data_IF_856341905056
#
_entry.id   IF_856341905056
#
_cell.length_a   1.000
_cell.length_b   1.000
_cell.length_c   1.000
_cell.angle_alpha   90.00
_cell.angle_beta   90.00
_cell.angle_gamma   90.00
#
_symmetry.space_group_name_H-M   'P 1'
#
loop_
_entity.id
_entity.type
_entity.pdbx_description
1 polymer ?
#
# COMPACT_ATOMS: atom_id res chain seq x y z
N UNK A 1 -3.23 -24.05 -4.38
CA UNK A 1 -1.77 -23.86 -4.67
C UNK A 1 -1.02 -24.85 -5.08
N UNK A 2 -0.63 -25.45 -6.42
CA UNK A 2 0.47 -26.52 -7.34
C UNK A 2 1.74 -25.48 -7.71
N UNK A 3 2.71 -26.15 -7.18
CA UNK A 3 4.35 -25.73 -7.10
C UNK A 3 4.77 -26.95 -8.09
N UNK A 4 5.13 -27.01 -9.63
CA UNK A 4 5.93 -28.04 -9.75
C UNK A 4 7.18 -27.46 -9.88
N UNK A 5 8.28 -28.82 -9.42
CA UNK A 5 9.82 -28.94 -9.48
C UNK A 5 9.84 -30.23 -10.03
N UNK A 6 11.40 -30.36 -10.56
CA UNK A 6 11.96 -31.25 -11.41
C UNK A 6 12.67 -31.91 -10.43
N UNK A 7 12.79 -33.07 -9.62
CA UNK A 7 13.70 -33.74 -8.45
C UNK A 7 15.08 -33.84 -9.47
N UNK A 8 15.98 -33.81 -8.48
CA UNK A 8 17.35 -33.78 -9.29
C UNK A 8 18.16 -34.95 -9.12
N UNK A 9 17.58 -36.14 -8.71
CA UNK A 9 17.90 -37.05 -8.45
C UNK A 9 17.23 -37.86 -9.75
N UNK A 10 15.76 -37.88 -9.59
CA UNK A 10 15.02 -38.73 -9.98
C UNK A 10 14.70 -38.26 -11.17
N UNK A 11 15.32 -36.95 -12.14
CA UNK A 11 15.24 -36.09 -12.91
C UNK A 11 13.28 -35.70 -13.49
N UNK A 12 12.32 -36.37 -12.46
CA UNK A 12 10.96 -36.86 -13.16
C UNK A 12 9.98 -35.41 -12.18
N UNK A 13 9.21 -34.96 -12.41
CA UNK A 13 8.38 -33.93 -12.56
C UNK A 13 7.60 -34.26 -11.16
N UNK A 14 7.58 -33.19 -10.54
CA UNK A 14 6.91 -33.51 -8.75
C UNK A 14 6.43 -32.45 -8.41
N UNK A 15 5.19 -31.99 -7.96
CA UNK A 15 4.56 -31.12 -7.44
C UNK A 15 4.06 -30.51 -5.64
N UNK A 16 4.49 -29.73 -5.09
CA UNK A 16 3.94 -29.74 -3.84
C UNK A 16 2.58 -28.76 -4.00
N UNK A 17 1.92 -29.15 -2.99
CA UNK A 17 0.50 -29.03 -2.77
C UNK A 17 0.50 -28.15 -1.64
N UNK A 18 -0.41 -27.32 -1.40
CA UNK A 18 -1.17 -26.44 -0.39
C UNK A 18 -2.45 -25.88 -0.58
N UNK A 19 -3.11 -25.77 0.32
CA UNK A 19 -4.20 -25.51 0.21
C UNK A 19 -5.09 -24.84 1.76
N UNK A 20 -5.62 -24.09 1.81
CA UNK A 20 -6.25 -22.87 2.99
C UNK A 20 -7.50 -23.81 2.94
N UNK A 21 -7.56 -23.93 4.52
CA UNK A 21 -9.01 -24.56 5.19
C UNK A 21 -8.95 -23.67 6.59
N UNK A 22 -9.90 -23.07 6.64
CA UNK A 22 -10.47 -22.59 7.96
C UNK A 22 -9.36 -21.47 7.88
N UNK A 23 -8.63 -20.78 6.95
CA UNK A 23 -7.71 -19.76 7.47
C UNK A 23 -6.19 -20.25 7.72
N UNK A 24 -5.90 -21.68 7.75
CA UNK A 24 -5.37 -22.30 7.92
C UNK A 24 -4.53 -23.07 6.68
N UNK A 25 -2.98 -23.15 6.37
CA UNK A 25 -2.72 -23.48 5.20
C UNK A 25 -2.01 -25.06 5.72
N UNK A 26 -2.66 -25.99 5.06
CA UNK A 26 -2.25 -27.61 4.76
C UNK A 26 -1.93 -28.22 4.14
N UNK A 27 -0.55 -28.84 3.84
CA UNK A 27 -0.19 -29.60 2.88
C UNK A 27 -1.19 -30.94 2.29
N UNK A 28 -2.08 -30.27 1.35
CA UNK A 28 -2.80 -30.88 0.65
C UNK A 28 -3.36 -30.54 -0.71
N UNK A 29 -3.75 -31.53 -1.66
CA UNK A 29 -4.44 -31.05 -2.64
C UNK A 29 -5.75 -30.60 -2.88
N UNK A 30 -5.93 -29.32 -3.62
CA UNK A 30 -7.39 -28.45 -3.40
C UNK A 30 -7.96 -29.26 -4.75
N UNK A 31 -8.97 -28.76 -4.29
CA UNK A 31 -9.77 -29.20 -5.78
C UNK A 31 -9.87 -28.45 -7.09
N UNK A 32 -9.98 -27.32 -6.91
CA UNK A 32 -9.32 -26.63 -7.62
C UNK A 32 -8.12 -25.63 -8.09
N UNK A 33 -6.86 -26.23 -7.95
CA UNK A 33 -5.73 -25.67 -7.32
C UNK A 33 -5.07 -24.58 -8.65
N UNK A 34 -4.92 -23.39 -7.96
CA UNK A 34 -3.83 -22.87 -8.69
C UNK A 34 -2.22 -22.97 -9.34
N UNK A 35 -2.45 -23.42 -10.24
CA UNK A 35 -0.95 -24.16 -10.96
C UNK A 35 0.05 -23.09 -11.19
N UNK A 36 1.61 -23.18 -10.75
CA UNK A 36 2.50 -22.55 -11.02
C UNK A 36 3.36 -23.17 -11.35
N UNK A 37 3.75 -23.13 -12.68
CA UNK A 37 5.13 -23.88 -13.24
C UNK A 37 6.85 -22.93 -13.64
N UNK A 38 7.22 -23.17 -12.72
CA UNK A 38 8.87 -22.41 -12.81
C UNK A 38 9.81 -23.51 -13.76
N UNK A 39 10.09 -23.03 -14.24
CA UNK A 39 11.48 -23.65 -15.34
C UNK A 39 12.42 -23.59 -14.15
N UNK A 40 13.46 -24.25 -14.24
CA UNK A 40 14.56 -24.42 -13.21
C UNK A 40 14.42 -24.14 -11.63
N UNK A 41 13.76 -24.74 -11.01
CA UNK A 41 13.35 -25.51 -10.01
C UNK A 41 13.92 -26.89 -9.65
N UNK A 42 15.08 -26.93 -9.05
CA UNK A 42 15.59 -28.16 -8.94
C UNK A 42 15.61 -28.80 -7.72
N UNK A 43 15.16 -27.76 -6.83
CA UNK A 43 14.87 -28.23 -5.29
C UNK A 43 13.85 -28.44 -4.84
N UNK A 44 13.78 -29.32 -3.82
CA UNK A 44 12.22 -29.51 -3.14
C UNK A 44 11.68 -28.60 -2.18
N UNK A 45 13.15 -27.96 -1.34
CA UNK A 45 12.98 -27.08 -0.21
C UNK A 45 12.55 -25.69 -1.23
N UNK A 46 13.12 -24.94 -2.69
CA UNK A 46 13.02 -24.13 -2.82
C UNK A 46 11.18 -23.91 -3.66
N UNK A 47 11.13 -25.11 -4.11
CA UNK A 47 9.64 -25.33 -4.46
C UNK A 47 8.33 -25.26 -3.41
N UNK A 48 8.74 -25.34 -2.29
CA UNK A 48 7.78 -25.55 -1.02
C UNK A 48 8.03 -24.52 -0.26
N UNK A 49 9.01 -23.61 -0.48
CA UNK A 49 9.21 -22.16 0.30
C UNK A 49 8.11 -21.24 -0.63
N UNK A 50 8.53 -21.02 -2.81
CA UNK A 50 7.76 -20.71 -3.43
C UNK A 50 6.15 -21.02 -3.01
N UNK A 51 5.87 -22.14 -3.29
CA UNK A 51 4.69 -22.99 -3.04
C UNK A 51 3.70 -21.93 -1.92
N UNK A 52 4.48 -22.28 -0.37
CA UNK A 52 4.21 -21.24 0.93
C UNK A 52 4.19 -19.97 0.34
N UNK A 53 4.82 -19.27 0.34
CA UNK A 53 4.68 -17.75 -0.09
C UNK A 53 3.48 -17.92 -1.42
N UNK A 54 3.24 -18.13 -2.01
CA UNK A 54 1.94 -18.20 -3.64
C UNK A 54 0.42 -18.34 -2.31
N UNK A 55 0.41 -19.39 -1.75
CA UNK A 55 -0.52 -19.64 -0.91
C UNK A 55 -0.81 -18.39 0.25
N UNK A 56 0.26 -17.85 0.91
CA UNK A 56 -0.08 -16.70 1.71
C UNK A 56 -0.03 -15.73 1.30
N UNK A 57 0.12 -15.41 -0.34
CA UNK A 57 -0.30 -14.44 -1.18
C UNK A 57 -1.48 -14.43 -1.30
N UNK A 58 -2.04 -15.74 -1.73
CA UNK A 58 -3.90 -15.88 -1.78
C UNK A 58 -4.79 -15.73 -0.62
N UNK A 59 -3.79 -15.11 0.45
CA UNK A 59 -4.52 -15.10 1.87
C UNK A 59 -4.66 -13.70 2.11
N UNK A 60 -3.56 -13.17 1.13
CA UNK A 60 -3.50 -11.73 2.33
C UNK A 60 -3.28 -10.62 1.13
N UNK A 61 -3.26 -11.51 0.16
CA UNK A 61 -3.74 -9.97 -0.85
C UNK A 61 -5.15 -10.20 -2.16
N UNK A 62 -5.96 -10.29 -1.34
CA UNK A 62 -7.38 -10.55 -1.77
C UNK A 62 -8.16 -9.58 -2.27
N UNK A 63 -7.87 -8.58 -1.44
CA UNK A 63 -8.26 -7.20 -1.97
C UNK A 63 -7.75 -6.70 -3.18
N UNK A 64 -8.63 -6.27 -4.31
CA UNK A 64 -8.27 -5.29 -5.28
C UNK A 64 -8.69 -4.02 -5.21
N UNK A 65 -8.24 -3.01 -5.71
CA UNK A 65 -8.71 -2.06 -5.88
C UNK A 65 -8.23 -1.75 -7.26
N UNK A 66 -9.17 -0.74 -8.43
CA UNK A 66 -8.73 0.08 -9.00
C UNK A 66 -8.30 1.40 -8.79
N UNK A 67 -7.78 2.26 -9.19
CA UNK A 67 -7.59 3.95 -8.95
C UNK A 67 -6.88 4.89 -9.92
N UNK A 68 -7.75 5.73 -9.59
CA UNK A 68 -6.89 6.73 -10.84
C UNK A 68 -6.68 8.24 -9.96
N UNK A 69 -4.95 8.18 -10.22
CA UNK A 69 -4.41 9.17 -9.37
C UNK A 69 -4.18 10.13 -10.40
N UNK A 70 -3.58 11.38 -9.52
CA UNK A 70 -2.37 12.14 -10.88
C UNK A 70 -1.16 11.62 -11.50
N UNK A 71 -1.03 11.61 -12.42
CA UNK A 71 0.86 11.73 -13.00
C UNK A 71 1.72 12.24 -12.00
N UNK A 72 2.03 12.34 -10.58
CA UNK A 72 2.45 13.20 -9.65
C UNK A 72 3.35 12.32 -8.98
N UNK A 73 5.03 12.00 -8.57
CA UNK A 73 5.75 10.77 -8.36
C UNK A 73 5.67 9.98 -8.88
N UNK A 74 6.96 9.31 -8.61
CA UNK A 74 7.97 8.29 -9.25
C UNK A 74 7.19 6.93 -8.63
N UNK A 75 6.43 6.09 -9.89
CA UNK A 75 5.50 4.76 -9.23
C UNK A 75 6.09 4.00 -10.07
N UNK A 76 6.22 2.51 -9.45
CA UNK A 76 6.59 1.32 -10.07
C UNK A 76 6.21 0.31 -9.95
N UNK A 77 5.83 -0.74 -10.80
CA UNK A 77 5.10 -1.87 -10.39
C UNK A 77 5.55 -2.53 -9.53
N UNK A 78 5.30 -3.34 -8.44
CA UNK A 78 5.49 -3.46 -7.16
C UNK A 78 6.30 -2.77 -6.08
N UNK A 79 6.00 -0.97 -6.30
CA UNK A 79 5.67 -0.72 -4.93
C UNK A 79 5.17 -0.56 -4.47
N UNK A 80 5.26 0.18 -3.29
CA UNK A 80 3.94 -0.17 -2.06
C UNK A 80 3.72 1.26 -1.73
N UNK A 81 2.26 1.42 -1.47
CA UNK A 81 1.65 2.45 -1.90
C UNK A 81 1.01 2.84 -0.58
N UNK A 82 0.95 3.88 0.35
CA UNK A 82 -0.09 4.03 1.30
C UNK A 82 -1.22 4.77 0.37
N UNK A 83 -2.72 4.18 0.36
CA UNK A 83 -3.55 4.78 -0.14
C UNK A 83 -5.14 4.29 0.53
N UNK A 84 -5.75 5.65 0.72
CA UNK A 84 -6.85 5.15 1.96
C UNK A 84 -7.97 4.84 0.94
N UNK A 85 -8.77 4.39 2.05
CA UNK A 85 -10.43 3.86 1.30
C UNK A 85 -11.33 5.21 1.67
N UNK A 86 -11.45 5.49 0.92
CA UNK A 86 -12.57 6.69 0.92
C UNK A 86 -14.17 6.33 1.63
N UNK A 87 -14.25 5.04 2.05
CA UNK A 87 -15.42 4.89 2.98
C UNK A 87 -14.96 3.86 4.12
N UNK A 88 -13.83 4.14 4.53
CA UNK A 88 -13.32 4.32 5.80
C UNK A 88 -13.71 5.16 6.26
N UNK A 89 -14.02 5.40 7.77
CA UNK A 89 -14.33 6.80 8.51
C UNK A 89 -13.16 6.95 9.52
N UNK A 90 -12.26 6.05 9.35
CA UNK A 90 -11.29 6.74 10.67
C UNK A 90 -9.91 6.81 10.09
N UNK A 91 -10.24 7.37 8.87
CA UNK A 91 -9.28 7.66 8.06
C UNK A 91 -9.77 9.07 7.61
N UNK A 92 -8.52 10.43 7.50
CA UNK A 92 -8.85 11.58 7.02
C UNK A 92 -7.76 12.25 6.26
N UNK A 93 -8.11 12.72 5.10
CA UNK A 93 -7.32 13.28 4.08
C UNK A 93 -7.55 14.53 3.51
N UNK A 94 -6.72 15.06 2.74
CA UNK A 94 -7.00 16.79 1.96
C UNK A 94 -5.91 17.44 1.25
N UNK A 95 -5.78 18.31 1.13
CA UNK A 95 -4.75 19.05 1.42
C UNK A 95 -4.17 20.11 2.07
N UNK A 96 -2.67 20.46 2.24
CA UNK A 96 -2.21 21.55 2.40
C UNK A 96 -2.48 22.47 2.50
N UNK A 97 -3.30 24.16 3.08
CA UNK A 97 -3.37 25.13 2.82
C UNK A 97 -2.23 26.13 3.32
N UNK A 98 -1.53 25.63 4.51
CA UNK A 98 -0.44 26.71 4.69
C UNK A 98 0.49 26.06 6.10
N UNK A 99 1.47 26.40 6.07
CA UNK A 99 2.18 25.71 7.25
C UNK A 99 3.42 26.84 7.88
N UNK A 100 3.05 27.05 9.37
CA UNK A 100 3.75 28.31 10.05
C UNK A 100 4.57 26.82 11.00
N UNK A 101 5.85 27.04 11.21
CA UNK A 101 6.81 25.80 12.21
C UNK A 101 6.29 24.61 11.92
N UNK A 102 5.80 23.73 12.54
CA UNK A 102 5.32 22.74 12.98
C UNK A 102 3.59 22.25 12.99
N UNK A 103 2.82 23.88 12.78
CA UNK A 103 1.70 23.72 12.40
C UNK A 103 1.32 23.86 11.09
N UNK A 104 0.59 22.87 10.41
CA UNK A 104 -0.16 22.93 9.21
C UNK A 104 -1.70 23.34 9.31
N UNK A 105 -2.00 24.17 8.39
CA UNK A 105 -3.20 24.15 7.66
C UNK A 105 -4.08 23.08 6.64
N UNK A 106 -4.70 23.03 7.33
CA UNK A 106 -5.87 22.03 6.12
C UNK A 106 -6.63 22.40 5.21
N UNK A 107 -7.25 21.59 3.78
CA UNK A 107 -8.44 21.63 3.28
C UNK A 107 -9.81 21.54 4.02
N UNK A 108 -9.56 20.36 4.90
CA UNK A 108 -10.73 19.64 5.34
C UNK A 108 -10.32 19.91 6.81
N UNK A 109 -11.33 20.21 7.61
CA UNK A 109 -11.67 19.94 9.56
C UNK A 109 -11.05 18.18 9.46
N UNK A 110 -10.28 18.41 10.63
CA UNK A 110 -9.65 17.13 11.50
C UNK A 110 -9.92 16.99 12.89
N UNK A 111 -10.82 15.70 13.11
CA UNK A 111 -11.43 15.16 14.56
C UNK A 111 -10.27 13.99 14.88
N UNK A 112 -9.43 14.44 16.21
CA UNK A 112 -8.41 13.78 16.37
C UNK A 112 -9.17 12.47 17.28
N UNK A 113 -8.99 10.94 17.37
CA UNK A 113 -9.30 10.37 18.16
C UNK A 113 -8.52 9.18 18.54
N UNK A 114 -7.68 9.16 19.75
CA UNK A 114 -6.57 8.49 19.93
C UNK A 114 -5.21 9.17 19.57
N UNK A 115 -4.01 8.65 19.79
CA UNK A 115 -3.16 8.61 18.75
C UNK A 115 -2.95 8.39 17.67
N UNK A 116 -3.01 9.48 16.60
CA UNK A 116 -2.95 9.84 15.56
C UNK A 116 -1.77 9.98 14.63
N UNK A 117 -1.41 9.64 13.73
CA UNK A 117 0.41 10.04 12.79
C UNK A 117 -0.58 10.30 11.40
N UNK A 118 0.19 11.17 10.85
CA UNK A 118 0.30 12.00 10.22
C UNK A 118 1.56 11.62 8.69
N UNK A 119 1.19 11.85 7.56
CA UNK A 119 2.02 12.11 6.37
C UNK A 119 1.76 13.00 5.26
N UNK A 120 2.60 13.67 4.82
CA UNK A 120 2.64 14.45 3.80
C UNK A 120 3.37 14.41 2.84
N UNK A 121 2.83 14.52 1.50
CA UNK A 121 3.48 15.04 0.31
C UNK A 121 4.35 16.29 0.43
N UNK A 122 5.36 15.94 0.18
CA UNK A 122 6.40 17.05 -0.34
C UNK A 122 6.30 18.00 -1.55
N UNK A 123 7.23 18.74 -2.46
CA UNK A 123 6.43 19.35 -3.67
C UNK A 123 6.83 18.47 -4.42
N UNK A 124 7.75 17.15 -4.12
CA UNK A 124 8.06 16.35 -5.57
C UNK A 124 6.89 15.29 -5.50
N UNK A 125 6.00 15.25 -4.29
CA UNK A 125 4.59 14.31 -4.44
C UNK A 125 5.92 13.10 -3.63
N UNK A 126 6.75 13.21 -2.92
CA UNK A 126 7.06 12.00 -2.28
C UNK A 126 6.39 12.55 -0.51
N UNK A 127 6.04 11.43 -0.23
CA UNK A 127 5.60 10.95 1.14
C UNK A 127 6.59 11.24 2.35
N UNK A 128 6.56 11.97 3.30
CA UNK A 128 7.06 11.89 4.85
C UNK A 128 7.05 10.69 5.41
N UNK A 129 8.10 10.19 6.09
CA UNK A 129 7.75 9.31 7.47
C UNK A 129 6.26 9.33 8.15
N UNK A 130 5.98 8.72 8.95
CA UNK A 130 4.45 8.98 9.69
C UNK A 130 5.59 9.94 11.10
N UNK A 131 4.66 10.92 11.57
CA UNK A 131 4.69 11.52 12.77
C UNK A 131 3.41 12.14 13.56
N UNK A 132 3.92 11.88 14.91
CA UNK A 132 2.41 11.95 15.38
C UNK A 132 1.95 13.11 15.00
N UNK A 133 0.01 12.89 15.05
CA UNK A 133 -0.20 14.62 14.73
C UNK A 133 -1.20 14.95 16.16
N UNK A 134 -1.05 16.20 16.14
CA UNK A 134 -1.85 16.44 17.89
C UNK A 134 -2.94 17.71 17.07
N UNK A 135 -3.93 17.97 17.58
CA UNK A 135 -5.17 18.90 17.42
C UNK A 135 -4.69 19.76 17.90
N UNK A 136 -4.97 21.33 16.72
CA UNK A 136 -4.58 22.56 17.12
C UNK A 136 -6.01 23.07 18.24
N UNK A 137 -5.02 24.14 19.06
CA UNK A 137 -6.31 24.52 19.89
C UNK A 137 -6.95 25.63 19.29
N UNK A 138 -6.66 26.04 18.00
CA UNK A 138 -7.32 27.08 17.59
C UNK A 138 -8.09 26.96 16.44
N UNK A 139 -7.89 26.04 15.97
CA UNK A 139 -8.94 26.05 14.74
C UNK A 139 -8.79 24.17 14.40
N UNK A 140 -9.96 23.69 14.09
CA UNK A 140 -9.90 22.52 13.50
C UNK A 140 -9.97 22.50 11.82
N UNK A 141 -9.05 23.14 11.23
CA UNK A 141 -8.43 22.87 9.78
C UNK A 141 -6.99 23.16 9.84
N UNK A 142 -6.84 22.17 10.78
CA UNK A 142 -5.63 22.09 10.92
C UNK A 142 -4.93 21.00 12.17
N UNK A 143 -3.39 20.72 12.12
CA UNK A 143 -2.80 19.54 12.95
C UNK A 143 -0.90 19.94 13.08
N UNK A 144 -1.33 19.94 14.82
CA UNK A 144 0.55 19.92 14.63
C UNK A 144 1.50 19.06 14.59
N UNK A 145 2.55 18.68 14.17
CA UNK A 145 3.17 17.84 13.68
C UNK A 145 4.87 18.09 13.66
N UNK A 146 5.59 17.40 14.20
CA UNK A 146 6.81 17.47 14.15
C UNK A 146 7.83 16.91 12.75
N UNK A 147 7.30 17.34 11.94
CA UNK A 147 7.61 16.87 10.10
C UNK A 147 9.27 17.91 10.21
N UNK A 148 10.11 17.33 10.01
CA UNK A 148 11.29 18.21 9.38
C UNK A 148 10.76 19.61 8.13
N UNK A 149 11.62 20.49 7.93
CA UNK A 149 11.21 21.17 6.33
C UNK A 149 11.54 20.58 5.35
N UNK A 150 10.26 20.57 4.95
CA UNK A 150 9.98 19.82 3.43
C UNK A 150 9.25 21.45 2.74
N UNK A 151 9.52 21.11 1.12
CA UNK A 151 9.24 22.09 0.48
C UNK A 151 7.45 22.08 0.04
N UNK A 152 6.67 22.45 0.19
CA UNK A 152 5.36 22.19 -0.22
C UNK A 152 4.62 22.53 -1.02
N UNK A 153 3.97 21.97 -1.82
CA UNK A 153 3.08 22.85 -2.80
C UNK A 153 1.84 23.44 -2.12
N UNK A 154 1.59 24.57 -2.06
CA UNK A 154 0.64 25.10 -1.77
C UNK A 154 -0.06 25.63 -2.96
N UNK A 155 -1.87 25.75 -3.15
CA UNK A 155 -2.19 25.71 -4.13
C UNK A 155 -2.81 27.46 -3.83
N UNK A 156 -2.00 27.96 -5.45
CA UNK A 156 -2.28 29.07 -5.45
C UNK A 156 -3.47 30.10 -6.79
N UNK A 157 -4.24 28.93 -7.10
CA UNK A 157 -5.29 28.97 -8.36
C UNK A 157 -4.49 29.65 -9.74
N UNK A 158 -3.08 29.38 -9.55
CA UNK A 158 -2.08 30.14 -10.73
C UNK A 158 -1.01 28.91 -11.63
N UNK A 159 -0.06 28.83 -11.14
CA UNK A 159 0.84 28.44 -11.13
C UNK A 159 1.17 27.17 -10.07
N UNK A 160 0.68 26.89 -9.19
CA UNK A 160 0.87 25.72 -7.67
C UNK A 160 -0.77 25.11 -8.67
N UNK A 161 -0.87 24.01 -9.31
CA UNK A 161 -2.17 23.17 -9.46
C UNK A 161 -2.27 22.21 -8.88
N UNK A 162 -0.77 21.64 -7.96
CA UNK A 162 -1.10 19.99 -7.53
C UNK A 162 -0.65 20.51 -5.88
N UNK A 163 -1.84 20.79 -4.95
CA UNK A 163 -0.99 21.21 -3.55
C UNK A 163 -0.52 19.86 -3.63
N UNK A 164 0.29 19.49 -2.18
CA UNK A 164 0.90 19.16 -0.79
C UNK A 164 -0.81 18.44 -0.51
N UNK A 165 -0.09 16.87 -0.04
CA UNK A 165 -1.28 15.89 0.38
C UNK A 165 -0.86 15.55 1.66
N UNK A 166 -2.30 15.81 2.91
CA UNK A 166 -1.46 15.02 4.01
C UNK A 166 -3.14 13.82 3.95
N UNK A 167 -2.26 12.33 5.24
CA UNK A 167 -3.14 11.63 5.75
C UNK A 167 -3.27 11.47 6.84
N UNK A 168 -4.27 11.69 7.75
CA UNK A 168 -3.93 10.99 9.08
C UNK A 168 -4.61 10.04 9.15
N UNK A 169 -4.67 9.49 10.64
CA UNK A 169 -4.94 8.06 11.13
C UNK A 169 -4.34 7.32 11.79
N UNK A 170 -4.65 6.18 12.42
CA UNK A 170 -4.08 4.81 13.82
C UNK A 170 -3.12 4.84 12.92
N UNK A 171 -2.37 4.04 13.72
CA UNK A 171 -1.22 3.03 13.15
C UNK A 171 -1.91 1.88 12.21
N UNK A 172 -3.03 1.72 13.46
CA UNK A 172 -3.54 0.13 12.62
C UNK A 172 -4.48 0.26 11.07
N UNK A 173 -4.52 1.59 11.27
CA UNK A 173 -5.30 2.11 9.52
C UNK A 173 -4.20 2.12 8.58
N UNK A 174 -3.19 3.42 9.25
CA UNK A 174 -2.72 2.97 8.20
C UNK A 174 -1.61 2.21 7.82
N UNK A 175 -1.83 0.94 8.76
CA UNK A 175 -1.15 0.08 8.28
C UNK A 175 -2.27 -1.53 7.08
N UNK A 176 -3.31 -0.49 7.72
CA UNK A 176 -4.32 -1.60 6.78
C UNK A 176 -4.49 -0.83 4.92
N UNK A 177 -4.30 0.34 5.31
CA UNK A 177 -4.32 1.18 3.79
C UNK A 177 -2.92 0.77 3.24
N UNK A 178 -1.69 0.45 3.21
CA UNK A 178 -1.11 -0.35 2.70
C UNK A 178 -1.37 -1.28 1.18
N UNK A 179 -0.46 -0.47 -0.05
CA UNK A 179 -1.27 -1.62 -1.53
C UNK A 179 -0.10 -1.37 -2.33
N UNK A 180 0.07 -2.78 -2.92
CA UNK A 180 1.05 -3.27 -3.64
C UNK A 180 1.01 -2.70 -5.23
N UNK A 181 1.40 -2.53 -6.09
CA UNK A 181 0.97 -1.72 -7.37
C UNK A 181 1.44 -2.78 -8.59
N UNK A 182 0.21 -3.32 -8.75
CA UNK A 182 0.02 -4.38 -9.88
C UNK A 182 0.09 -4.02 -11.00
N UNK A 183 -0.03 -2.86 -11.59
CA UNK A 183 -0.23 -2.41 -13.10
C UNK A 183 -0.31 -0.66 -12.59
N UNK A 184 0.75 -0.60 -14.48
CA UNK A 184 0.14 1.11 -13.90
C UNK A 184 0.19 0.97 -15.19
N UNK A 185 -1.28 1.98 -15.86
CA UNK A 185 -1.74 2.94 -17.52
C UNK A 185 -1.70 3.95 -17.24
N UNK A 186 -0.68 4.76 -18.10
CA UNK A 186 -0.79 6.18 -18.30
C UNK A 186 -2.57 6.33 -18.85
N UNK A 187 -3.48 7.65 -18.89
CA UNK A 187 -4.08 8.12 -19.91
C UNK A 187 -4.02 9.31 -20.13
N UNK A 188 -4.93 9.91 -21.12
CA UNK A 188 -4.73 11.13 -22.05
C UNK A 188 -5.06 12.15 -21.15
N UNK A 189 -5.03 12.49 -19.99
CA UNK A 189 -5.44 13.37 -19.18
C UNK A 189 -4.89 13.65 -18.29
N UNK A 190 -3.42 13.45 -17.85
CA UNK A 190 -2.47 13.84 -17.25
C UNK A 190 -2.44 12.75 -15.99
N UNK A 191 -3.56 11.71 -16.23
CA UNK A 191 -3.65 10.70 -15.08
C UNK A 191 -3.03 9.40 -15.41
N UNK A 192 -3.01 8.59 -13.77
CA UNK A 192 -2.64 6.78 -14.24
C UNK A 192 -3.57 6.29 -13.59
N UNK A 193 -4.08 5.23 -13.87
CA UNK A 193 -5.12 4.24 -13.85
C UNK A 193 -3.95 3.19 -13.05
N UNK A 194 -4.16 2.88 -11.76
CA UNK A 194 -3.44 2.35 -11.13
C UNK A 194 -4.58 0.36 -10.99
N UNK A 195 -4.07 -0.44 -10.73
CA UNK A 195 -4.29 -1.67 -10.25
C UNK A 195 -2.96 -2.04 -9.01
N UNK A 196 -3.63 -2.48 -8.18
CA UNK A 196 -3.44 -2.50 -7.06
C UNK A 196 -3.79 -3.93 -6.17
N UNK A 197 -3.03 -4.33 -5.43
CA UNK A 197 -3.75 -5.58 -4.37
C UNK A 197 -3.40 -4.93 -3.05
N UNK A 198 -3.77 -5.96 -1.73
CA UNK A 198 -3.41 -5.50 -0.52
C UNK A 198 -2.42 -5.94 0.07
N UNK A 199 -1.33 -5.33 0.83
CA UNK A 199 -0.32 -5.09 1.24
C UNK A 199 -0.21 -6.06 2.16
N UNK A 200 0.64 -7.48 2.48
CA UNK A 200 0.83 -7.54 4.11
C UNK A 200 2.22 -7.86 4.39
N UNK A 201 3.30 -7.79 5.44
CA UNK A 201 4.47 -8.49 5.50
C UNK A 201 4.22 -10.46 6.03
N UNK A 202 3.39 -10.49 6.60
CA UNK A 202 2.64 -11.42 6.56
C UNK A 202 2.78 -12.56 5.31
N UNK A 203 2.82 -12.34 3.94
CA UNK A 203 3.35 -12.74 2.97
C UNK A 203 4.75 -13.43 2.82
N UNK A 204 5.59 -12.66 4.14
CA UNK A 204 7.53 -12.88 3.30
C UNK A 204 7.86 -13.29 4.65
N UNK A 205 7.24 -13.46 6.00
CA UNK A 205 7.19 -14.04 7.03
C UNK A 205 7.03 -15.63 6.84
#
# INVERSE_FOLDING_TARGET
MQVSYVHPTTNNKTYINYRVVNGAIVEQEAENPNKLEIVGFRNEYQARERALRETKRLIYSRVKMNAKVFEDGIIQVGSVIQMPDIYDSNQQQGYITGRTGNDFDTSEPITFSGDMFVLVTDSLGNPTLRYPATARSDTKYGFTAAIPNIQLNIWNGDTVQLPSRYLIATVEELDSQLWTVNSIKPNTDNTVSLTVAEYSDAIYQ
#
